data_IF_613353470106
#
_entry.id   IF_613353470106
#
_cell.length_a   1.000
_cell.length_b   1.000
_cell.length_c   1.000
_cell.angle_alpha   90.00
_cell.angle_beta   90.00
_cell.angle_gamma   90.00
#
_symmetry.space_group_name_H-M   'P 1'
#
loop_
_entity.id
_entity.type
_entity.pdbx_description
1 polymer ?
#
# COMPACT_ATOMS: atom_id res chain seq x y z
N UNK A 1 -11.73 17.03 11.51
CA UNK A 1 -11.96 16.18 10.42
C UNK A 1 -11.12 14.90 10.23
N UNK A 2 -12.29 13.70 10.15
CA UNK A 2 -11.26 12.54 10.36
C UNK A 2 -10.11 12.61 9.17
N UNK A 3 -8.92 12.16 9.34
CA UNK A 3 -7.86 11.73 9.32
C UNK A 3 -7.26 10.29 9.23
N UNK A 4 -6.72 9.63 8.31
CA UNK A 4 -5.81 8.72 8.54
C UNK A 4 -4.58 8.36 8.13
N UNK A 5 -3.44 7.47 8.79
CA UNK A 5 -2.49 7.49 8.74
C UNK A 5 -2.13 6.09 7.90
N UNK A 6 -1.66 6.08 6.42
CA UNK A 6 -1.14 4.85 5.54
C UNK A 6 0.65 4.91 5.92
N UNK A 7 0.96 4.19 6.47
CA UNK A 7 1.77 4.19 6.50
C UNK A 7 3.00 2.70 6.13
N UNK A 8 3.95 2.45 5.34
CA UNK A 8 4.28 1.65 4.45
C UNK A 8 5.40 0.77 5.57
N UNK A 9 4.90 -0.50 5.69
CA UNK A 9 5.45 -1.77 6.32
C UNK A 9 6.22 -2.41 5.53
N UNK A 10 6.31 -2.71 4.60
CA UNK A 10 7.84 -3.54 4.09
C UNK A 10 7.47 -3.25 2.56
N UNK A 11 8.13 -3.21 1.66
CA UNK A 11 8.41 -3.28 0.22
C UNK A 11 9.36 -4.76 0.15
N UNK A 12 8.41 -5.46 -0.66
CA UNK A 12 9.55 -6.80 -1.19
C UNK A 12 9.28 -7.30 -2.23
N UNK A 13 10.41 -8.16 -2.60
CA UNK A 13 9.91 -9.12 -4.13
C UNK A 13 10.00 -10.08 -3.15
N UNK A 14 9.44 -11.05 -4.31
CA UNK A 14 8.97 -12.75 -3.97
C UNK A 14 10.00 -13.30 -4.72
N UNK A 15 11.38 -13.15 -4.62
CA UNK A 15 12.39 -13.46 -5.24
C UNK A 15 12.28 -14.78 -6.14
N UNK A 16 11.97 -15.49 -4.95
CA UNK A 16 11.51 -17.20 -5.02
C UNK A 16 10.19 -17.75 -6.81
N UNK A 17 9.36 -16.63 -6.67
CA UNK A 17 7.97 -16.66 -7.62
C UNK A 17 8.78 -16.09 -8.62
N UNK A 18 8.85 -15.12 -8.92
CA UNK A 18 9.33 -13.87 -9.04
C UNK A 18 10.80 -15.17 -10.28
N UNK A 19 11.86 -15.83 -10.29
CA UNK A 19 12.40 -16.76 -11.18
C UNK A 19 12.07 -17.95 -11.29
N UNK A 20 10.51 -18.23 -11.04
CA UNK A 20 9.65 -18.99 -10.75
C UNK A 20 8.82 -19.20 -12.17
N UNK A 21 8.40 -18.29 -12.28
CA UNK A 21 7.21 -17.12 -13.41
C UNK A 21 7.60 -17.11 -14.65
N UNK A 22 8.80 -15.70 -14.37
CA UNK A 22 9.06 -14.81 -15.36
C UNK A 22 10.28 -15.56 -16.19
N UNK A 23 10.28 -15.04 -17.34
CA UNK A 23 11.33 -15.83 -18.30
C UNK A 23 12.80 -15.20 -17.75
N UNK A 24 14.02 -15.36 -18.43
CA UNK A 24 15.21 -14.92 -17.51
C UNK A 24 16.14 -13.92 -17.80
N UNK A 25 15.26 -13.17 -19.01
CA UNK A 25 15.61 -11.43 -18.84
C UNK A 25 14.35 -10.80 -18.48
N UNK A 26 13.33 -11.25 -17.85
CA UNK A 26 12.67 -10.36 -17.25
C UNK A 26 13.15 -9.78 -16.20
N UNK A 27 12.72 -11.22 -15.16
CA UNK A 27 13.25 -11.18 -13.83
C UNK A 27 14.59 -10.83 -13.20
N UNK A 28 15.69 -10.30 -14.15
CA UNK A 28 16.71 -9.95 -13.93
C UNK A 28 16.89 -8.87 -13.57
N UNK A 29 15.66 -7.71 -14.24
CA UNK A 29 15.11 -6.47 -13.99
C UNK A 29 14.25 -6.78 -13.05
N UNK A 30 13.66 -7.36 -12.31
CA UNK A 30 12.44 -6.97 -11.28
C UNK A 30 13.27 -5.96 -10.16
N UNK A 31 12.69 -4.86 -9.80
CA UNK A 31 13.16 -4.38 -8.71
C UNK A 31 12.25 -4.00 -7.71
N UNK A 32 12.46 -3.80 -6.42
CA UNK A 32 11.26 -3.44 -4.94
C UNK A 32 10.75 -1.95 -5.92
N UNK A 33 9.77 -1.78 -5.46
CA UNK A 33 8.78 -1.05 -5.85
C UNK A 33 9.25 0.86 -5.43
N UNK A 34 9.00 1.49 -6.85
CA UNK A 34 10.16 2.66 -6.24
C UNK A 34 9.93 3.54 -5.85
N UNK A 35 8.07 3.87 -5.97
CA UNK A 35 7.30 4.64 -5.42
C UNK A 35 7.18 4.76 -4.10
N UNK A 36 7.57 3.74 -3.34
CA UNK A 36 7.64 3.85 -1.66
C UNK A 36 8.83 3.53 -1.00
N UNK A 37 8.80 3.59 0.19
CA UNK A 37 10.46 3.59 0.86
C UNK A 37 9.22 2.61 2.12
N UNK A 38 10.02 1.87 3.10
CA UNK A 38 9.85 1.19 4.22
C UNK A 38 9.83 2.49 5.25
N UNK A 39 8.72 2.42 6.31
CA UNK A 39 8.83 3.60 7.24
C UNK A 39 8.11 4.78 6.96
N UNK A 40 8.11 5.16 5.67
CA UNK A 40 7.32 6.13 4.56
C UNK A 40 5.74 6.28 5.23
N UNK A 41 5.33 7.46 6.21
CA UNK A 41 3.92 7.76 6.52
C UNK A 41 2.55 8.80 5.40
N UNK A 42 1.55 8.53 5.34
CA UNK A 42 1.28 9.08 4.18
C UNK A 42 -0.45 9.92 5.08
N UNK A 43 0.01 11.09 5.25
CA UNK A 43 -1.60 11.50 5.65
C UNK A 43 -3.02 11.43 5.07
N UNK A 44 -3.70 11.32 5.03
CA UNK A 44 -4.90 11.43 4.27
C UNK A 44 -6.24 12.01 4.77
N UNK A 45 -6.78 12.48 4.53
CA UNK A 45 -8.09 12.81 4.74
C UNK A 45 -9.82 12.72 4.31
N UNK A 46 -10.92 12.93 4.86
CA UNK A 46 -12.06 11.85 4.26
C UNK A 46 -12.33 12.89 2.68
N UNK A 47 -11.62 13.48 2.26
CA UNK A 47 -11.85 14.17 1.09
C UNK A 47 -11.63 13.19 -0.24
N UNK A 48 -10.62 11.92 0.11
CA UNK A 48 -10.71 10.52 -1.15
C UNK A 48 -9.79 11.01 -2.11
N UNK A 49 -9.22 11.82 -1.84
CA UNK A 49 -7.74 12.71 -2.79
C UNK A 49 -6.91 11.80 -2.68
N UNK A 50 -5.99 11.72 -3.60
CA UNK A 50 -4.55 10.57 -3.41
C UNK A 50 -3.78 11.48 -2.88
N UNK A 51 -3.08 11.56 -2.03
CA UNK A 51 -1.52 12.28 -1.54
C UNK A 51 -0.68 12.06 -3.14
N UNK A 52 -0.21 13.77 -3.05
CA UNK A 52 0.94 13.55 -3.66
C UNK A 52 2.27 13.09 -3.90
N UNK A 53 2.79 12.32 -4.91
CA UNK A 53 3.73 11.48 -5.00
C UNK A 53 3.18 9.95 -4.71
N UNK A 54 1.71 9.58 -4.27
CA UNK A 54 1.28 8.58 -4.49
C UNK A 54 1.01 7.60 -5.45
N UNK A 55 1.52 6.20 -5.32
CA UNK A 55 1.52 5.36 -6.82
C UNK A 55 -0.20 5.15 -7.19
N UNK A 56 -0.38 5.52 -8.32
CA UNK A 56 -1.60 5.48 -8.22
C UNK A 56 -2.26 4.05 -8.67
N UNK A 57 -1.74 3.02 -8.61
CA UNK A 57 -2.02 1.82 -8.86
C UNK A 57 -2.84 1.49 -7.50
N UNK A 58 -1.17 1.81 -6.74
CA UNK A 58 -2.21 1.45 -5.31
C UNK A 58 -2.89 2.03 -3.99
N UNK A 59 -3.24 3.28 -5.01
CA UNK A 59 -4.38 4.10 -4.12
C UNK A 59 -5.55 3.62 -4.68
N UNK A 60 -6.23 3.08 -5.90
CA UNK A 60 -6.86 2.10 -6.48
C UNK A 60 -7.56 0.73 -5.62
N UNK A 61 -6.39 0.56 -5.05
CA UNK A 61 -6.23 -0.95 -4.47
C UNK A 61 -6.99 -0.63 -2.81
N UNK A 62 -6.32 0.52 -2.46
CA UNK A 62 -6.51 1.08 -1.02
C UNK A 62 -7.68 1.82 -0.66
N UNK A 63 -8.39 2.49 -1.61
CA UNK A 63 -9.10 4.08 -1.48
C UNK A 63 -10.54 2.98 -0.52
N UNK A 64 -10.92 1.89 -1.27
CA UNK A 64 -11.78 1.44 -0.42
C UNK A 64 -11.95 0.85 0.68
N UNK A 65 -10.93 0.45 1.21
CA UNK A 65 -10.64 0.40 2.67
C UNK A 65 -10.10 1.42 3.70
N UNK A 66 -9.30 2.30 2.85
CA UNK A 66 -9.08 3.56 3.26
C UNK A 66 -10.64 4.40 4.17
N UNK A 67 -11.33 4.39 3.27
CA UNK A 67 -12.85 5.09 2.93
C UNK A 67 -13.51 3.94 4.42
N UNK A 68 -13.36 2.73 4.42
CA UNK A 68 -14.09 2.34 5.39
C UNK A 68 -13.29 2.42 6.95
N UNK A 69 -12.14 2.64 6.85
CA UNK A 69 -11.61 2.57 8.43
C UNK A 69 -11.28 4.15 8.84
N UNK A 70 -11.88 4.87 7.95
CA UNK A 70 -12.37 6.43 8.15
C UNK A 70 -13.84 6.69 8.20
N UNK A 71 -14.68 5.44 8.08
CA UNK A 71 -16.06 5.77 8.59
C UNK A 71 -16.17 4.69 9.69
N UNK A 72 -15.42 3.76 10.43
CA UNK A 72 -14.95 3.23 11.60
C UNK A 72 -16.03 2.09 11.45
N UNK A 73 -15.88 1.54 10.09
CA UNK A 73 -17.23 0.37 9.51
C UNK A 73 -16.41 -0.97 9.85
N UNK A 74 -14.51 -0.88 10.10
CA UNK A 74 -13.90 -2.15 9.56
C UNK A 74 -13.34 -2.33 11.40
N UNK A 75 -13.64 -3.58 11.93
CA UNK A 75 -13.76 -4.21 13.17
C UNK A 75 -12.00 -4.70 13.09
N UNK A 76 -11.54 -4.47 12.08
CA UNK A 76 -10.03 -5.09 12.09
C UNK A 76 -8.93 -4.12 11.35
N UNK A 77 -9.38 -2.33 12.10
CA UNK A 77 -8.84 -1.87 12.48
C UNK A 77 -7.48 -1.60 13.70
N UNK A 78 -6.06 -0.84 13.67
CA UNK A 78 -5.69 -1.28 11.89
C UNK A 78 -5.57 -1.94 10.97
N UNK A 79 -6.08 -1.56 9.87
CA UNK A 79 -6.11 -1.89 8.79
C UNK A 79 -4.67 -2.44 7.86
N UNK A 80 -4.31 -3.99 7.80
CA UNK A 80 -2.88 -4.40 7.26
C UNK A 80 -3.82 -4.37 5.42
N UNK A 81 -3.21 -3.79 4.67
CA UNK A 81 -3.37 -4.13 3.46
C UNK A 81 -2.40 -4.00 2.55
N UNK A 82 -2.02 -4.28 0.95
CA UNK A 82 -0.98 -4.69 0.37
C UNK A 82 -1.64 -4.07 -1.30
N UNK A 83 -1.15 -3.74 -1.93
CA UNK A 83 -1.03 -3.20 -3.46
C UNK A 83 -0.62 -4.78 -4.27
N UNK A 84 -2.00 -4.83 -5.07
CA UNK A 84 -2.57 -5.82 -6.11
C UNK A 84 -1.52 -6.38 -7.09
N UNK A 85 0.14 -5.90 -6.44
CA UNK A 85 1.03 -6.80 -7.12
C UNK A 85 1.79 -7.92 -6.65
N UNK A 86 1.35 -8.93 -6.59
CA UNK A 86 1.97 -10.48 -6.30
C UNK A 86 3.14 -11.05 -6.24
N UNK A 87 3.57 -10.26 -6.99
CA UNK A 87 5.42 -10.77 -7.56
C UNK A 87 6.52 -9.65 -5.92
N UNK A 88 6.03 -8.36 -5.93
CA UNK A 88 7.08 -7.24 -5.13
C UNK A 88 5.62 -6.78 -4.63
N UNK A 89 4.99 -6.97 -4.23
CA UNK A 89 3.57 -5.80 -2.97
C UNK A 89 4.53 -5.38 -1.90
N UNK A 90 3.70 -4.22 -1.52
CA UNK A 90 4.12 -3.61 -1.15
C UNK A 90 3.14 -3.15 -0.14
N UNK A 91 3.36 -3.69 1.33
CA UNK A 91 2.30 -3.49 2.28
C UNK A 91 2.08 -2.48 3.39
N UNK A 92 0.86 -1.79 3.49
CA UNK A 92 0.70 -1.01 4.13
C UNK A 92 0.02 -0.88 5.25
N UNK A 93 -0.20 -0.15 6.70
CA UNK A 93 -0.86 -0.17 7.87
C UNK A 93 -1.71 0.84 7.15
N UNK A 94 -3.02 1.12 7.33
CA UNK A 94 -4.26 2.24 7.58
C UNK A 94 -4.63 1.80 9.10
N UNK A 95 -4.35 3.57 9.96
CA UNK A 95 -5.03 3.62 10.92
C UNK A 95 -5.86 4.91 11.26
N UNK A 96 -6.71 5.05 11.19
CA UNK A 96 -7.20 6.06 11.62
C UNK A 96 -6.85 7.06 12.87
N UNK A 97 -6.75 8.07 12.45
CA UNK A 97 -5.83 9.50 13.37
C UNK A 97 -7.16 9.91 14.44
N UNK A 98 -7.45 9.80 15.52
CA UNK A 98 -8.13 10.38 16.86
C UNK A 98 -7.71 11.45 16.89
N UNK A 99 -8.98 12.49 16.84
CA UNK A 99 -8.94 13.86 17.32
C UNK A 99 -8.69 13.81 18.45
#
# INVERSE_FOLDING_TARGET
MVKAEIRVLQVIVFEDLVKKTLPQDVWEHVVPCEFFKTGQSFTVDATSEMPEGFCSSAWFDLRDKLAACLRDEDPLTPLIVCCQDGLRPVTFRIERLED
#
